data_IF_623903112044
#
_entry.id   IF_623903112044
#
_cell.length_a   1.000
_cell.length_b   1.000
_cell.length_c   1.000
_cell.angle_alpha   90.00
_cell.angle_beta   90.00
_cell.angle_gamma   90.00
#
_symmetry.space_group_name_H-M   'P 1'
#
loop_
_entity.id
_entity.type
_entity.pdbx_description
1 polymer ?
#
# COMPACT_ATOMS: atom_id res chain seq x y z
N UNK A 1 4.87 -18.15 -39.68
CA UNK A 1 6.32 -17.88 -39.55
C UNK A 1 5.80 -17.26 -37.78
N UNK A 2 6.47 -18.43 -37.03
CA UNK A 2 6.64 -17.87 -35.67
C UNK A 2 7.55 -16.53 -35.60
N UNK A 3 7.09 -15.83 -35.15
CA UNK A 3 7.97 -15.10 -34.31
C UNK A 3 8.08 -14.67 -32.63
N UNK A 4 8.88 -15.74 -32.55
CA UNK A 4 9.57 -16.12 -30.85
C UNK A 4 10.12 -14.74 -30.58
N UNK A 5 9.76 -13.70 -30.99
CA UNK A 5 10.41 -12.08 -29.63
C UNK A 5 10.96 -13.08 -28.57
N UNK A 6 12.20 -13.32 -28.63
CA UNK A 6 13.02 -13.60 -27.38
C UNK A 6 13.08 -11.72 -26.00
N UNK A 7 12.26 -11.50 -25.56
CA UNK A 7 12.10 -10.30 -24.62
C UNK A 7 13.82 -10.98 -24.14
N UNK A 8 14.22 -9.99 -24.33
CA UNK A 8 15.97 -9.81 -23.37
C UNK A 8 15.26 -9.66 -22.12
N UNK A 9 15.67 -10.68 -21.01
CA UNK A 9 15.17 -10.73 -19.88
C UNK A 9 15.71 -9.16 -19.01
N UNK A 10 16.81 -8.66 -19.36
CA UNK A 10 17.40 -7.08 -19.38
C UNK A 10 16.21 -5.77 -19.64
N UNK A 11 15.61 -5.95 -20.53
CA UNK A 11 14.65 -5.06 -20.83
C UNK A 11 13.68 -4.67 -19.90
N UNK A 12 13.52 -5.79 -19.69
CA UNK A 12 11.68 -5.65 -18.84
C UNK A 12 11.93 -4.91 -17.30
N UNK A 13 12.29 -3.97 -17.45
CA UNK A 13 11.90 -2.88 -16.28
C UNK A 13 11.52 -3.51 -15.00
N UNK A 14 11.59 -4.21 -13.84
CA UNK A 14 11.37 -4.91 -12.79
C UNK A 14 9.74 -4.23 -12.36
N UNK A 15 9.19 -2.74 -12.77
CA UNK A 15 8.18 -2.24 -12.59
C UNK A 15 7.10 -3.19 -13.90
N UNK A 16 7.34 -3.40 -14.57
CA UNK A 16 6.67 -4.13 -15.68
C UNK A 16 6.05 -5.65 -14.96
N UNK A 17 7.34 -6.26 -14.69
CA UNK A 17 7.46 -7.78 -13.80
C UNK A 17 6.32 -7.71 -13.10
N UNK A 18 6.32 -6.47 -12.18
CA UNK A 18 5.40 -6.54 -10.78
C UNK A 18 3.85 -6.09 -11.33
N UNK A 19 3.27 -6.14 -12.53
CA UNK A 19 2.05 -5.54 -12.78
C UNK A 19 1.16 -6.05 -14.08
N UNK A 20 2.45 -6.96 -14.89
CA UNK A 20 1.64 -8.01 -15.65
C UNK A 20 1.46 -9.17 -15.11
N UNK A 21 0.49 -10.32 -15.05
CA UNK A 21 0.62 -11.77 -14.66
C UNK A 21 1.84 -12.42 -15.44
N UNK A 22 2.92 -12.88 -14.72
CA UNK A 22 3.58 -13.34 -14.80
C UNK A 22 3.48 -14.67 -14.86
N UNK A 23 3.86 -15.68 -16.51
CA UNK A 23 3.62 -17.36 -16.27
C UNK A 23 4.94 -17.97 -15.97
N UNK A 24 5.26 -18.67 -14.91
CA UNK A 24 6.16 -19.18 -14.60
C UNK A 24 5.90 -20.66 -14.58
N UNK A 25 7.04 -21.36 -15.23
CA UNK A 25 7.21 -22.84 -14.78
C UNK A 25 5.24 -23.41 -15.70
N UNK A 26 4.36 -22.38 -16.76
CA UNK A 26 3.22 -22.59 -17.15
C UNK A 26 2.36 -22.61 -15.93
N UNK A 27 2.48 -21.65 -14.95
CA UNK A 27 1.22 -21.14 -14.33
C UNK A 27 1.48 -19.80 -14.01
N UNK A 28 -0.05 -19.10 -14.32
CA UNK A 28 0.00 -17.48 -14.25
C UNK A 28 0.70 -17.45 -12.24
N UNK A 29 1.37 -16.61 -12.18
CA UNK A 29 1.71 -16.22 -11.42
C UNK A 29 1.83 -14.64 -11.16
N UNK A 30 0.62 -13.80 -10.98
CA UNK A 30 0.94 -12.07 -11.05
C UNK A 30 1.56 -11.98 -9.48
N UNK A 31 2.49 -11.39 -9.34
CA UNK A 31 2.76 -10.63 -8.20
C UNK A 31 1.08 -9.67 -7.61
N UNK A 32 0.48 -10.33 -6.51
CA UNK A 32 -0.22 -9.56 -5.73
C UNK A 32 -0.04 -8.40 -5.68
N UNK A 33 -0.81 -7.62 -5.91
CA UNK A 33 -1.35 -5.91 -6.02
C UNK A 33 -2.43 -5.17 -5.40
N UNK A 34 -2.40 -4.28 -4.70
CA UNK A 34 -3.14 -3.10 -4.27
C UNK A 34 -3.04 -2.14 -4.78
N UNK A 35 -4.24 -1.08 -4.48
CA UNK A 35 -4.29 0.45 -4.57
C UNK A 35 -4.27 1.25 -3.34
N UNK A 36 -3.83 2.87 -4.00
CA UNK A 36 -3.72 3.41 -2.47
C UNK A 36 -5.12 3.62 -1.92
N UNK A 37 -6.02 3.90 -2.34
CA UNK A 37 -7.59 3.69 -2.05
C UNK A 37 -8.05 2.00 -1.07
N UNK A 38 -7.00 1.27 -1.51
CA UNK A 38 -7.33 0.18 -0.33
C UNK A 38 -7.36 -0.18 0.82
N UNK A 39 -7.89 -0.14 1.77
CA UNK A 39 -7.99 0.01 3.22
C UNK A 39 -6.99 -1.02 4.16
N UNK A 40 -6.52 -0.63 4.67
CA UNK A 40 -5.62 -1.26 5.57
C UNK A 40 -6.02 -2.31 6.01
N UNK A 41 -7.37 -2.76 6.50
CA UNK A 41 -7.87 -3.96 6.81
C UNK A 41 -7.89 -4.74 5.84
N UNK A 42 -8.32 -4.84 4.53
CA UNK A 42 -8.50 -5.34 3.09
C UNK A 42 -7.00 -5.53 2.70
N UNK A 43 -5.76 -5.20 2.79
CA UNK A 43 -4.66 -5.21 2.53
C UNK A 43 -3.95 -6.46 3.33
N UNK A 44 -4.51 -6.34 4.90
CA UNK A 44 -4.22 -6.98 5.70
C UNK A 44 -4.43 -8.78 5.27
N UNK A 45 -6.15 -8.81 5.30
CA UNK A 45 -6.90 -9.74 5.38
C UNK A 45 -5.93 -10.57 3.79
N UNK A 46 -6.07 -10.10 2.49
CA UNK A 46 -5.47 -10.32 1.68
C UNK A 46 -3.80 -10.40 1.78
N UNK A 47 -2.86 -9.68 2.78
CA UNK A 47 -1.47 -10.42 3.16
C UNK A 47 -1.86 -11.74 3.98
N UNK A 48 -2.50 -11.85 4.78
CA UNK A 48 -2.80 -13.38 5.81
C UNK A 48 -3.04 -14.23 4.68
N UNK A 49 -4.38 -14.10 4.26
CA UNK A 49 -4.89 -15.06 2.99
C UNK A 49 -3.70 -15.63 2.07
N UNK A 50 -2.71 -15.09 1.79
CA UNK A 50 -1.86 -15.43 0.93
C UNK A 50 -0.56 -15.37 1.47
N UNK A 51 -0.72 -15.45 2.47
CA UNK A 51 1.06 -15.80 3.41
C UNK A 51 1.58 -14.70 3.08
N UNK A 52 1.78 -13.12 2.41
CA UNK A 52 3.05 -12.71 2.06
C UNK A 52 3.09 -11.59 3.05
N UNK A 53 4.08 -11.33 3.58
CA UNK A 53 4.69 -10.15 4.15
C UNK A 53 5.07 -8.50 3.73
N UNK A 54 4.88 -8.17 2.00
CA UNK A 54 5.19 -7.59 0.95
C UNK A 54 4.12 -7.44 -0.23
N UNK A 55 3.70 -6.48 0.38
CA UNK A 55 2.19 -5.81 -1.05
C UNK A 55 2.59 -4.81 -1.66
N UNK A 56 2.66 -5.13 -2.96
CA UNK A 56 2.87 -3.81 -4.02
C UNK A 56 1.94 -3.13 -4.32
N UNK A 57 1.99 -1.78 -3.40
CA UNK A 57 0.82 -0.78 -4.07
C UNK A 57 1.43 0.27 -5.18
N UNK A 58 0.04 0.12 -6.42
CA UNK A 58 0.06 0.68 -7.63
C UNK A 58 -1.11 1.68 -7.68
N UNK A 59 -0.67 2.39 -8.82
CA UNK A 59 -1.14 3.76 -9.13
C UNK A 59 -2.13 3.18 -10.48
N UNK A 60 -3.64 3.64 -10.29
CA UNK A 60 -4.57 3.10 -11.22
C UNK A 60 -3.79 4.00 -12.52
N UNK A 61 -3.66 3.50 -14.05
CA UNK A 61 -3.25 4.41 -15.23
C UNK A 61 -4.47 5.29 -15.00
N UNK A 62 -4.15 6.03 -15.60
CA UNK A 62 -5.39 7.61 -15.45
C UNK A 62 -5.61 7.87 -16.63
N UNK A 63 -4.96 7.44 -18.02
CA UNK A 63 -4.92 8.11 -19.17
C UNK A 63 -5.75 6.91 -20.26
N UNK A 64 -6.84 7.07 -21.02
CA UNK A 64 -7.31 6.52 -22.35
C UNK A 64 -6.75 6.38 -23.29
N UNK A 65 -5.08 7.06 -23.14
CA UNK A 65 -4.47 6.77 -25.11
C UNK A 65 -3.25 6.07 -24.78
N UNK A 66 -2.82 5.83 -23.56
CA UNK A 66 -2.07 5.21 -23.78
C UNK A 66 -1.71 4.22 -22.71
N UNK A 67 -1.43 2.65 -23.29
CA UNK A 67 -0.80 1.87 -22.40
C UNK A 67 0.10 1.93 -21.20
N UNK A 68 -0.43 2.51 -20.76
CA UNK A 68 0.94 3.47 -19.72
C UNK A 68 0.42 2.06 -18.86
N UNK A 69 1.78 1.49 -18.71
CA UNK A 69 2.29 0.42 -17.71
C UNK A 69 1.94 0.95 -15.85
N UNK A 70 1.17 0.09 -15.11
CA UNK A 70 0.33 0.19 -13.84
C UNK A 70 2.26 1.08 -13.55
N UNK A 71 1.68 1.74 -12.52
CA UNK A 71 3.45 2.50 -11.60
C UNK A 71 3.34 1.98 -10.31
N UNK A 72 3.96 1.20 -10.37
CA UNK A 72 4.22 1.12 -8.69
C UNK A 72 4.57 2.29 -7.56
N UNK A 73 3.71 2.52 -6.55
CA UNK A 73 3.13 3.50 -6.10
C UNK A 73 4.42 3.44 -4.39
N UNK A 74 4.32 2.37 -4.07
CA UNK A 74 5.29 1.76 -3.02
C UNK A 74 4.88 0.48 -2.46
N UNK A 75 5.82 0.48 -1.21
CA UNK A 75 5.89 -1.01 -0.92
C UNK A 75 4.66 -0.70 0.41
N UNK A 76 3.88 -1.98 0.76
CA UNK A 76 3.03 -2.26 2.01
C UNK A 76 4.30 -3.49 2.41
N UNK A 77 4.61 -3.26 3.66
CA UNK A 77 5.03 -4.04 4.88
C UNK A 77 3.96 -4.57 5.67
N UNK A 78 3.90 -5.92 6.21
CA UNK A 78 2.87 -6.26 6.88
C UNK A 78 3.17 -5.87 8.84
N UNK A 79 4.25 -5.91 9.09
CA UNK A 79 5.20 -5.38 10.36
C UNK A 79 4.50 -4.05 10.39
N UNK A 80 4.94 -3.12 9.16
CA UNK A 80 4.51 -1.47 9.06
C UNK A 80 2.91 -1.57 9.87
N UNK A 81 2.40 -2.30 9.50
CA UNK A 81 0.59 -1.86 9.82
C UNK A 81 0.17 -1.86 11.34
N UNK A 82 1.15 -2.53 12.16
CA UNK A 82 1.11 -2.61 13.67
C UNK A 82 1.54 -1.34 14.15
N UNK A 83 3.09 -1.32 13.37
CA UNK A 83 3.39 0.36 13.97
C UNK A 83 2.75 1.60 13.56
N UNK A 84 2.04 1.42 12.72
CA UNK A 84 0.96 2.38 11.78
C UNK A 84 -0.18 2.57 12.89
N UNK A 85 -0.88 1.31 13.42
CA UNK A 85 -1.85 1.57 14.18
C UNK A 85 -1.39 1.87 15.43
N UNK A 86 -0.69 1.51 16.03
CA UNK A 86 0.15 1.80 17.42
C UNK A 86 0.39 3.82 17.41
N UNK A 87 0.98 4.24 15.94
CA UNK A 87 0.77 5.63 16.25
C UNK A 87 -0.25 6.25 15.90
N UNK A 88 -1.12 5.97 15.47
CA UNK A 88 -2.19 6.56 15.36
C UNK A 88 -3.21 6.56 16.52
N UNK A 89 -3.20 5.22 17.71
CA UNK A 89 -3.90 5.53 18.83
C UNK A 89 -3.26 5.85 19.85
N UNK A 90 -1.78 6.42 19.69
CA UNK A 90 -0.93 7.27 20.90
C UNK A 90 -1.41 8.50 20.21
N UNK A 91 -0.99 9.03 19.13
CA UNK A 91 -1.56 10.52 18.25
C UNK A 91 -3.12 10.77 19.02
N UNK A 92 -3.86 9.85 18.69
CA UNK A 92 -4.99 10.15 19.63
C UNK A 92 -5.36 10.84 21.00
N UNK A 93 -4.40 9.77 21.40
CA UNK A 93 -4.24 10.09 23.06
C UNK A 93 -3.81 10.94 23.78
N UNK A 94 -2.93 12.03 22.91
CA UNK A 94 -2.32 12.72 22.91
C UNK A 94 -3.19 14.10 22.70
N UNK A 95 -3.83 14.08 21.16
CA UNK A 95 -4.83 15.04 21.30
C UNK A 95 -6.17 15.13 22.17
N UNK A 96 -6.20 13.90 22.98
CA UNK A 96 -7.26 13.92 23.82
C UNK A 96 -6.84 14.52 24.94
N UNK A 97 -5.49 14.34 25.53
CA UNK A 97 -4.94 14.52 26.81
C UNK A 97 -4.79 16.40 26.81
N UNK A 98 -4.39 16.64 25.58
CA UNK A 98 -4.18 18.01 25.12
C UNK A 98 -5.55 19.34 25.42
N UNK A 99 -6.64 18.50 24.74
CA UNK A 99 -8.06 18.87 24.58
C UNK A 99 -8.41 18.98 26.47
N UNK A 100 -8.28 17.62 26.95
CA UNK A 100 -8.65 17.91 28.47
C UNK A 100 -8.09 19.14 29.06
N UNK A 101 -6.64 18.95 29.25
CA UNK A 101 -5.48 20.08 29.76
C UNK A 101 -6.14 21.35 29.60
N UNK A 102 -6.10 21.98 28.08
CA UNK A 102 -6.67 23.24 27.73
C UNK A 102 -8.33 23.65 28.56
N UNK A 103 -9.34 22.61 28.46
CA UNK A 103 -10.64 22.86 28.89
C UNK A 103 -10.42 22.94 30.51
N UNK A 104 -9.60 22.25 30.91
CA UNK A 104 -9.37 22.54 33.01
C UNK A 104 -8.63 23.90 32.43
N UNK A 105 -7.42 24.19 31.71
CA UNK A 105 -7.01 25.43 31.95
C UNK A 105 -7.89 26.91 31.57
N UNK A 106 -9.27 26.61 30.75
CA UNK A 106 -10.37 27.49 30.50
C UNK A 106 -11.25 27.46 31.70
N UNK A 107 -11.67 26.18 32.45
CA UNK A 107 -12.70 26.70 33.35
C UNK A 107 -11.65 27.22 35.06
N UNK A 108 -10.11 27.56 34.89
CA UNK A 108 -9.61 27.58 36.03
C UNK A 108 -9.16 29.63 35.98
N UNK A 109 -8.97 29.67 34.72
CA UNK A 109 -9.17 31.31 34.60
C UNK A 109 -10.31 31.48 34.32
N UNK A 110 -11.30 31.18 33.79
CA UNK A 110 -12.65 31.60 34.33
C UNK A 110 -13.38 31.73 35.67
N UNK A 111 -12.36 31.12 36.51
CA UNK A 111 -12.98 31.40 37.94
C UNK A 111 -11.97 32.36 38.97
N UNK A 112 -11.30 33.40 38.40
CA UNK A 112 -10.49 34.40 38.76
C UNK A 112 -11.15 35.72 38.38
#
# INVERSE_FOLDING_TARGET
>A
MRDSGFVDENTCLVSSVCTRGMTYRGRERGLLTCYPNTSLAVAKELMEAKGIKQLPVVKRGGDRNRERKRRIAGLLHYDALWHCLRKEINHRKEVNRNRRENHLAVETANRH
#
